data_IF_380392041131
#
_entry.id   IF_380392041131
#
_cell.length_a   1.000
_cell.length_b   1.000
_cell.length_c   1.000
_cell.angle_alpha   90.00
_cell.angle_beta   90.00
_cell.angle_gamma   90.00
#
_symmetry.space_group_name_H-M   'P 1'
#
loop_
_entity.id
_entity.type
_entity.pdbx_description
1 polymer ?
#
# COMPACT_ATOMS: atom_id res chain seq x y z
N UNK A 1 -1.87 10.31 20.24
CA UNK A 1 -1.79 9.24 18.75
C UNK A 1 -1.45 9.73 17.94
N UNK A 2 -0.77 8.79 17.08
CA UNK A 2 -0.06 9.10 15.62
C UNK A 2 -1.59 8.84 14.91
N UNK A 3 -1.17 9.49 13.58
CA UNK A 3 -2.11 9.50 12.35
C UNK A 3 -2.76 8.36 12.10
N UNK A 4 -1.58 7.22 11.83
CA UNK A 4 -1.44 6.07 11.70
C UNK A 4 -2.57 5.28 12.90
N UNK A 5 -2.38 5.48 13.89
CA UNK A 5 -3.14 4.94 15.79
C UNK A 5 -4.78 5.39 14.96
N UNK A 6 -4.73 6.33 15.08
CA UNK A 6 -5.94 7.15 14.62
C UNK A 6 -7.01 6.76 13.43
N UNK A 7 -5.80 6.46 12.53
CA UNK A 7 -6.70 5.78 11.36
C UNK A 7 -6.93 4.40 11.58
N UNK A 8 -5.78 3.80 12.46
CA UNK A 8 -6.63 2.29 12.74
C UNK A 8 -7.58 2.11 13.33
N UNK A 9 -7.90 2.89 14.63
CA UNK A 9 -9.10 2.59 15.60
C UNK A 9 -9.94 3.38 14.37
N UNK A 10 -10.28 4.39 13.51
CA UNK A 10 -11.23 4.91 12.88
C UNK A 10 -11.84 3.12 12.24
N UNK A 11 -10.67 2.96 11.26
CA UNK A 11 -10.76 1.70 10.26
C UNK A 11 -11.69 -0.06 11.19
N UNK A 12 -11.19 0.23 12.53
CA UNK A 12 -11.18 -1.10 13.31
C UNK A 12 -12.68 -0.48 14.20
N UNK A 13 -12.91 0.50 14.07
CA UNK A 13 -14.71 0.93 14.21
C UNK A 13 -15.55 0.64 13.49
N UNK A 14 -14.83 1.24 12.24
CA UNK A 14 -15.75 1.24 10.73
C UNK A 14 -16.15 -0.88 10.50
N UNK A 15 -15.37 -1.81 10.80
CA UNK A 15 -15.22 -2.89 10.63
C UNK A 15 -16.58 -3.33 11.58
N UNK A 16 -16.17 -3.00 13.21
CA UNK A 16 -17.19 -3.45 14.24
C UNK A 16 -18.66 -2.99 14.25
N UNK A 17 -18.76 -1.52 13.39
CA UNK A 17 -19.85 -1.13 12.84
C UNK A 17 -20.80 -2.05 12.02
N UNK A 18 -20.10 -2.72 10.66
CA UNK A 18 -20.30 -3.63 9.48
C UNK A 18 -20.40 -5.00 10.17
N UNK A 19 -20.42 -5.52 11.55
CA UNK A 19 -20.36 -6.54 11.91
C UNK A 19 -19.32 -7.60 11.35
N UNK A 20 -18.22 -7.02 10.88
CA UNK A 20 -16.92 -7.49 10.16
C UNK A 20 -15.97 -7.67 10.80
N UNK A 21 -15.67 -7.15 11.98
CA UNK A 21 -14.51 -7.43 12.94
C UNK A 21 -13.44 -8.43 12.84
N UNK A 22 -12.21 -8.30 12.42
CA UNK A 22 -11.05 -8.99 12.10
C UNK A 22 -9.47 -8.45 12.32
N UNK A 23 -8.83 -8.93 12.52
CA UNK A 23 -7.65 -8.38 12.54
C UNK A 23 -7.19 -7.64 11.53
N UNK A 24 -6.65 -6.60 11.66
CA UNK A 24 -6.54 -5.62 10.13
C UNK A 24 -4.74 -5.37 10.31
N UNK A 25 -4.36 -5.28 11.48
CA UNK A 25 -3.38 -4.85 12.00
C UNK A 25 -1.86 -5.83 12.06
N UNK A 26 -1.21 -5.41 11.36
CA UNK A 26 0.25 -6.62 11.14
C UNK A 26 1.62 -5.54 11.29
N UNK A 27 2.49 -6.82 11.07
CA UNK A 27 3.96 -5.94 11.22
C UNK A 27 4.53 -5.75 9.65
N UNK A 28 5.61 -5.16 8.86
CA UNK A 28 5.95 -4.94 7.50
C UNK A 28 6.44 -6.55 7.54
N UNK A 29 7.35 -7.36 8.54
CA UNK A 29 7.55 -8.35 8.53
C UNK A 29 6.78 -9.26 7.85
N UNK A 30 5.80 -9.01 8.73
CA UNK A 30 4.62 -10.31 8.25
C UNK A 30 3.88 -10.32 7.02
N UNK A 31 3.42 -8.82 6.86
CA UNK A 31 2.76 -8.37 5.72
C UNK A 31 3.81 -8.78 4.08
N UNK A 32 5.05 -9.09 4.35
CA UNK A 32 6.06 -9.41 3.69
C UNK A 32 6.50 -10.85 3.82
N UNK A 33 5.56 -11.59 4.30
CA UNK A 33 5.22 -13.35 4.04
C UNK A 33 5.31 -13.47 2.76
N UNK A 34 6.44 -14.25 2.45
CA UNK A 34 5.99 -14.93 0.85
C UNK A 34 5.80 -16.19 1.12
N UNK A 35 4.43 -17.21 1.10
CA UNK A 35 4.25 -18.39 1.73
C UNK A 35 3.94 -19.08 0.28
N UNK A 36 4.62 -19.26 -0.69
CA UNK A 36 4.96 -20.18 -1.69
C UNK A 36 5.16 -21.43 -1.39
N UNK A 37 5.90 -21.42 -0.58
CA UNK A 37 6.84 -22.59 -0.04
C UNK A 37 6.46 -22.42 2.01
N UNK A 38 5.02 -23.12 1.67
CA UNK A 38 5.08 -23.56 3.72
C UNK A 38 5.88 -23.85 4.67
N UNK A 39 7.04 -24.78 3.91
CA UNK A 39 7.94 -25.18 4.98
C UNK A 39 9.01 -24.42 5.11
N UNK A 40 9.35 -23.42 4.59
CA UNK A 40 10.20 -22.72 4.47
C UNK A 40 9.62 -21.07 3.86
N UNK A 41 8.90 -20.73 5.31
CA UNK A 41 8.43 -19.22 5.10
C UNK A 41 9.67 -18.24 4.80
N UNK A 42 9.67 -17.34 3.73
CA UNK A 42 10.30 -16.30 3.14
C UNK A 42 10.41 -15.12 3.61
N UNK A 43 10.75 -14.36 4.41
CA UNK A 43 10.27 -12.44 4.25
C UNK A 43 10.83 -11.50 3.78
N UNK A 44 10.80 -10.85 2.65
CA UNK A 44 11.29 -10.16 2.09
C UNK A 44 11.62 -9.03 3.29
N UNK A 45 11.13 -8.59 4.20
CA UNK A 45 11.78 -7.80 5.36
C UNK A 45 12.09 -8.32 6.44
N UNK A 46 12.54 -8.12 7.11
CA UNK A 46 13.01 -8.78 8.66
C UNK A 46 12.15 -8.09 9.86
N UNK A 47 12.18 -6.56 9.52
CA UNK A 47 11.35 -5.49 10.19
C UNK A 47 9.85 -6.09 11.00
N UNK A 48 10.19 -5.68 12.12
CA UNK A 48 9.05 -5.86 13.28
C UNK A 48 8.60 -4.86 13.70
N UNK A 49 9.23 -3.88 13.24
CA UNK A 49 9.71 -2.65 14.71
C UNK A 49 8.08 -1.54 13.91
N UNK A 50 8.17 -2.22 12.84
CA UNK A 50 6.77 -0.61 11.76
C UNK A 50 5.73 -2.01 12.01
N UNK A 51 4.27 -1.50 12.87
CA UNK A 51 3.28 -1.95 12.17
C UNK A 51 2.63 -0.94 11.23
N UNK A 52 1.74 -2.21 9.81
CA UNK A 52 1.22 -1.59 9.28
C UNK A 52 -0.23 -2.40 9.38
N UNK A 53 -1.65 -1.69 8.31
CA UNK A 53 -2.30 -1.91 8.00
C UNK A 53 -2.56 -3.31 7.08
N UNK A 54 -2.83 -4.05 7.01
CA UNK A 54 -2.86 -5.18 6.20
C UNK A 54 -4.20 -4.81 5.03
N UNK A 55 -3.83 -4.57 3.79
CA UNK A 55 -5.03 -4.38 2.78
C UNK A 55 -5.60 -5.58 2.30
N UNK A 56 -4.83 -6.80 2.21
CA UNK A 56 -5.44 -7.80 2.33
C UNK A 56 -6.38 -8.23 3.15
N UNK A 57 -6.49 -7.87 4.63
CA UNK A 57 -7.47 -8.34 5.44
C UNK A 57 -8.69 -6.99 5.23
N UNK A 58 -8.21 -5.96 4.70
CA UNK A 58 -9.51 -5.25 4.62
C UNK A 58 -10.32 -5.45 3.16
N UNK A 59 -9.50 -6.17 2.27
CA UNK A 59 -10.40 -6.28 1.36
C UNK A 59 -11.04 -7.48 1.06
N UNK A 60 -10.67 -8.62 2.10
CA UNK A 60 -10.89 -9.94 2.34
C UNK A 60 -12.50 -9.95 2.99
N UNK A 61 -11.75 -9.50 3.92
CA UNK A 61 -12.61 -9.62 5.14
C UNK A 61 -13.51 -8.54 5.13
N UNK A 62 -13.71 -7.34 4.90
CA UNK A 62 -13.97 -5.96 5.03
C UNK A 62 -15.04 -5.81 3.53
N UNK A 63 -14.21 -5.39 2.71
CA UNK A 63 -14.63 -4.46 1.62
C UNK A 63 -15.44 -5.73 0.43
N UNK A 64 -15.45 -7.28 0.55
CA UNK A 64 -15.82 -8.19 -0.05
C UNK A 64 -16.68 -8.22 0.91
N UNK A 65 -17.22 -8.26 1.78
CA UNK A 65 -18.12 -9.24 3.02
C UNK A 65 -19.27 -7.45 3.02
N UNK A 66 -18.95 -6.53 2.43
CA UNK A 66 -19.84 -5.59 2.71
C UNK A 66 -20.63 -5.38 1.33
N UNK A 67 -19.94 -5.08 0.30
CA UNK A 67 -19.74 -4.40 -1.09
C UNK A 67 -20.27 -6.03 -2.19
N UNK A 68 -19.52 -6.90 -2.22
CA UNK A 68 -19.69 -8.10 -2.82
C UNK A 68 -20.66 -8.64 -2.33
N UNK A 69 -22.10 -8.50 -2.48
CA UNK A 69 -23.14 -9.72 -2.23
C UNK A 69 -22.64 -10.85 -2.20
N UNK A 70 -23.09 -11.69 -1.69
CA UNK A 70 -23.13 -13.14 -2.14
C UNK A 70 -21.91 -13.90 -2.49
N UNK A 71 -20.97 -13.23 -2.35
CA UNK A 71 -19.56 -13.96 -2.54
C UNK A 71 -18.86 -14.50 -0.50
N UNK A 72 -18.99 -15.92 -0.89
CA UNK A 72 -17.67 -16.45 -0.13
C UNK A 72 -16.58 -16.57 -0.30
N UNK A 73 -16.25 -16.66 -1.58
CA UNK A 73 -14.90 -17.01 -2.00
C UNK A 73 -13.65 -15.88 -1.42
N UNK A 74 -12.68 -15.87 -1.14
CA UNK A 74 -11.20 -15.03 -1.01
C UNK A 74 -11.22 -14.65 -2.41
N UNK A 75 -11.06 -15.18 -3.58
CA UNK A 75 -10.90 -15.40 -5.00
C UNK A 75 -11.38 -13.90 -5.66
N UNK A 76 -12.96 -13.87 -4.89
CA UNK A 76 -13.55 -12.43 -5.20
C UNK A 76 -13.55 -11.03 -4.81
N UNK A 77 -12.27 -11.21 -3.94
CA UNK A 77 -11.85 -10.03 -3.22
C UNK A 77 -11.36 -8.93 -3.96
N UNK A 78 -11.68 -7.73 -4.19
CA UNK A 78 -10.56 -6.85 -4.91
C UNK A 78 -9.03 -7.06 -5.24
N UNK A 79 -8.68 -7.09 -5.74
CA UNK A 79 -6.70 -6.46 -5.60
C UNK A 79 -6.61 -5.71 -4.51
N UNK A 80 -5.60 -6.36 -4.03
CA UNK A 80 -4.96 -4.91 -2.63
C UNK A 80 -3.64 -5.42 -2.62
N UNK A 81 -2.86 -4.27 -2.18
CA UNK A 81 -1.64 -4.09 -1.86
C UNK A 81 -1.28 -4.72 -0.55
N UNK A 82 -0.01 -5.51 -0.31
CA UNK A 82 0.05 -6.05 1.28
C UNK A 82 -0.27 -4.99 2.38
N UNK A 83 0.85 -3.77 2.56
CA UNK A 83 0.63 -3.15 3.19
C UNK A 83 0.16 -1.77 3.43
N UNK A 84 0.05 -1.05 4.68
CA UNK A 84 -0.66 0.00 4.31
C UNK A 84 -0.33 0.97 5.86
N UNK A 85 0.56 2.31 5.37
CA UNK A 85 1.17 3.10 6.72
C UNK A 85 1.02 4.22 6.26
N UNK A 86 0.33 5.43 7.37
CA UNK A 86 0.75 7.01 7.63
C UNK A 86 1.85 7.36 7.93
N UNK A 87 2.65 8.28 7.89
CA UNK A 87 3.55 8.97 8.29
C UNK A 87 3.08 10.23 9.65
N UNK A 88 3.98 10.52 10.35
CA UNK A 88 3.80 11.72 10.69
C UNK A 88 3.14 13.08 10.39
N UNK A 89 3.81 13.17 8.93
CA UNK A 89 3.46 14.50 8.25
C UNK A 89 2.26 14.08 7.27
N UNK A 90 1.54 12.96 7.29
CA UNK A 90 0.23 12.77 6.85
C UNK A 90 0.59 11.96 5.31
N UNK A 91 1.48 11.55 4.99
CA UNK A 91 1.75 10.70 3.34
C UNK A 91 1.17 9.69 3.93
N UNK A 92 0.63 8.69 3.54
CA UNK A 92 0.25 7.36 3.24
C UNK A 92 0.79 6.47 2.17
N UNK A 93 1.23 5.26 2.49
CA UNK A 93 2.14 4.67 2.00
C UNK A 93 1.13 3.10 1.56
N UNK A 94 1.18 2.56 0.40
CA UNK A 94 0.84 1.49 -0.15
C UNK A 94 2.00 0.92 -0.62
N UNK A 95 2.04 -0.58 -0.07
CA UNK A 95 3.29 -1.39 0.03
C UNK A 95 2.90 -2.94 -0.38
N UNK A 96 3.72 -2.77 -1.62
CA UNK A 96 3.67 -4.23 -2.12
C UNK A 96 4.89 -4.76 -2.45
N UNK A 97 4.69 -5.89 -1.77
CA UNK A 97 5.99 -6.93 -1.92
C UNK A 97 6.04 -7.95 -3.09
N UNK A 98 7.54 -8.45 -3.51
CA UNK A 98 7.43 -9.21 -4.58
C UNK A 98 8.97 -9.89 -4.58
N UNK A 99 8.54 -11.23 -4.52
CA UNK A 99 9.38 -12.23 -4.53
C UNK A 99 9.66 -12.80 -6.18
N UNK A 100 9.16 -12.16 -6.90
CA UNK A 100 9.60 -13.10 -8.53
C UNK A 100 10.03 -11.95 -9.32
N UNK A 101 10.14 -12.42 -10.51
CA UNK A 101 11.12 -11.10 -11.47
C UNK A 101 10.20 -9.80 -11.77
N UNK A 102 10.44 -9.07 -11.57
CA UNK A 102 9.79 -7.58 -11.75
C UNK A 102 8.67 -7.26 -12.93
N UNK A 103 9.90 -8.04 -14.05
CA UNK A 103 9.27 -7.94 -15.65
C UNK A 103 8.06 -8.44 -15.34
N UNK A 104 7.23 -9.31 -14.59
CA UNK A 104 6.04 -10.12 -14.84
C UNK A 104 4.80 -9.42 -13.53
N UNK A 105 5.24 -8.46 -13.24
CA UNK A 105 4.68 -8.05 -11.81
C UNK A 105 3.71 -6.14 -12.33
N UNK A 106 4.31 -6.49 -13.33
CA UNK A 106 3.20 -4.77 -13.97
C UNK A 106 1.87 -4.61 -13.52
N UNK A 107 0.91 -5.46 -14.53
CA UNK A 107 -0.56 -5.54 -14.30
C UNK A 107 -0.73 -6.12 -13.62
N UNK A 108 -0.54 -6.83 -12.69
CA UNK A 108 -0.90 -6.79 -10.80
C UNK A 108 -0.53 -5.55 -9.92
N UNK A 109 0.35 -5.11 -10.24
CA UNK A 109 0.85 -3.67 -9.48
C UNK A 109 -0.01 -2.46 -9.87
N UNK A 110 -0.34 -2.66 -11.12
CA UNK A 110 -1.76 -1.54 -12.24
C UNK A 110 -2.72 -1.89 -11.30
N UNK A 111 -3.05 -2.94 -11.22
CA UNK A 111 -4.85 -4.00 -10.52
C UNK A 111 -4.81 -3.29 -9.34
N UNK A 112 -3.84 -3.95 -8.49
CA UNK A 112 -3.88 -3.43 -7.11
C UNK A 112 -3.71 -2.48 -6.88
N UNK A 113 -3.12 -1.58 -7.40
CA UNK A 113 -2.88 0.32 -6.88
C UNK A 113 -4.36 1.39 -6.90
N UNK A 114 -5.24 0.65 -8.47
CA UNK A 114 -5.75 0.94 -8.70
C UNK A 114 -7.35 0.63 -7.75
N UNK A 115 -7.37 -0.80 -7.76
CA UNK A 115 -8.29 -1.42 -7.18
C UNK A 115 -8.46 -0.99 -5.22
N UNK A 116 -7.14 -0.83 -5.03
CA UNK A 116 -7.16 -0.50 -3.38
C UNK A 116 -7.29 0.64 -2.93
N UNK A 117 -6.90 1.84 -4.01
CA UNK A 117 -7.55 3.14 -3.72
C UNK A 117 -8.68 3.59 -3.27
N UNK A 118 -9.58 2.74 -5.11
CA UNK A 118 -10.68 3.19 -5.51
C UNK A 118 -10.91 2.02 -4.03
N UNK A 119 -11.77 0.91 -3.67
CA UNK A 119 -12.35 1.22 -2.43
C UNK A 119 -11.84 1.24 -1.13
N UNK A 120 -10.76 1.46 -0.49
CA UNK A 120 -10.19 2.69 0.52
C UNK A 120 -10.86 4.25 0.62
N UNK A 121 -10.90 4.66 -0.84
CA UNK A 121 -11.73 6.02 -1.04
C UNK A 121 -13.05 5.57 -0.62
N UNK A 122 -13.96 4.10 -0.78
CA UNK A 122 -14.72 4.01 -0.70
C UNK A 122 -15.14 4.25 0.46
N UNK A 123 -14.63 3.26 1.73
CA UNK A 123 -14.75 3.31 2.76
C UNK A 123 -14.71 4.75 3.63
N UNK A 124 -13.88 5.91 2.90
CA UNK A 124 -14.10 7.29 3.90
C UNK A 124 -15.03 7.87 3.37
N UNK A 125 -15.40 7.72 2.07
CA UNK A 125 -16.64 7.93 1.60
C UNK A 125 -17.93 8.05 2.91
N UNK A 126 -17.87 6.89 2.97
CA UNK A 126 -19.04 6.08 4.00
C UNK A 126 -19.01 6.85 5.43
N UNK A 127 -17.63 6.72 5.75
CA UNK A 127 -17.31 7.98 7.15
C UNK A 127 -17.38 9.50 7.08
N UNK A 128 -16.78 9.99 5.96
CA UNK A 128 -17.59 11.28 5.83
C UNK A 128 -18.94 11.73 5.75
N UNK A 129 -19.53 10.68 5.09
CA UNK A 129 -21.48 10.60 5.00
C UNK A 129 -21.59 10.52 6.36
N UNK A 130 -20.86 9.95 7.17
CA UNK A 130 -21.47 9.94 8.71
C UNK A 130 -21.03 10.93 9.53
N UNK A 131 -19.92 11.77 9.15
CA UNK A 131 -19.68 12.75 9.79
C UNK A 131 -18.26 12.15 10.34
N UNK A 132 -17.58 10.86 10.69
CA UNK A 132 -16.62 10.55 11.14
C UNK A 132 -15.07 10.52 10.66
N UNK A 133 -15.10 11.25 9.49
CA UNK A 133 -13.82 11.34 8.69
C UNK A 133 -13.45 12.80 7.71
N UNK A 134 -12.73 13.38 8.23
CA UNK A 134 -12.38 14.46 6.91
C UNK A 134 -10.85 14.27 6.31
N UNK A 135 -10.75 14.36 5.48
CA UNK A 135 -9.38 13.97 4.31
C UNK A 135 -8.22 14.74 5.10
N UNK A 136 -8.27 16.18 5.55
CA UNK A 136 -7.69 16.82 6.28
C UNK A 136 -6.77 16.57 7.44
N UNK A 137 -7.57 15.82 8.41
CA UNK A 137 -7.28 15.97 9.48
C UNK A 137 -6.29 14.55 9.31
N UNK A 138 -5.79 13.74 8.31
CA UNK A 138 -4.79 12.76 7.74
C UNK A 138 -4.00 12.96 6.75
N UNK A 139 -3.70 14.37 6.42
CA UNK A 139 -3.26 15.49 5.87
C UNK A 139 -2.13 16.49 6.27
N UNK A 140 -1.09 17.24 5.88
CA UNK A 140 -0.64 18.11 5.78
C UNK A 140 -1.35 19.41 5.45
N UNK A 141 -2.60 19.22 4.71
CA UNK A 141 -3.11 20.12 4.34
C UNK A 141 -4.72 20.89 5.15
N UNK A 142 -3.87 22.11 5.18
CA UNK A 142 -4.99 23.09 6.45
C UNK A 142 -6.30 23.30 6.22
N UNK A 143 -6.56 22.77 5.22
CA UNK A 143 -8.29 22.69 5.03
C UNK A 143 -8.91 22.12 4.11
N UNK A 144 -10.34 21.45 3.63
CA UNK A 144 -10.68 20.25 3.42
C UNK A 144 -9.75 19.97 1.83
N UNK A 145 -10.23 18.81 1.63
CA UNK A 145 -9.32 18.32 0.39
C UNK A 145 -10.57 17.36 -0.27
N UNK A 146 -10.39 17.43 -1.29
CA UNK A 146 -10.87 16.42 -2.83
C UNK A 146 -10.26 15.19 -2.30
N UNK A 147 -11.45 14.21 -2.53
CA UNK A 147 -10.52 12.49 -2.49
C UNK A 147 -9.87 12.57 -3.69
N UNK A 148 -9.50 13.04 -4.93
CA UNK A 148 -8.82 12.78 -5.92
C UNK A 148 -7.41 13.54 -5.65
N UNK A 149 -7.95 14.84 -5.34
CA UNK A 149 -6.21 15.46 -4.67
C UNK A 149 -5.56 15.30 -3.81
N UNK A 150 -6.37 14.58 -2.48
CA UNK A 150 -5.85 14.16 -1.59
C UNK A 150 -4.43 12.91 -2.19
N UNK A 151 -5.28 11.62 -3.03
CA UNK A 151 -4.59 10.98 -3.50
C UNK A 151 -3.41 11.52 -4.24
N UNK A 152 -3.53 12.24 -5.19
CA UNK A 152 -2.23 13.10 -6.26
C UNK A 152 -1.24 13.77 -4.97
N UNK A 153 -1.86 14.18 -3.76
CA UNK A 153 -0.95 15.04 -3.02
C UNK A 153 -0.28 14.39 -2.19
N UNK A 154 -0.89 13.16 -1.27
CA UNK A 154 -0.65 12.31 0.54
C UNK A 154 -0.21 11.44 0.03
N UNK A 155 -0.62 10.04 -1.58
CA UNK A 155 -0.74 8.88 -1.27
C UNK A 155 0.84 8.34 -2.48
N UNK A 156 1.13 7.34 -1.90
CA UNK A 156 2.52 6.84 -2.55
C UNK A 156 2.89 5.58 -2.66
N UNK A 157 3.10 5.17 -3.20
CA UNK A 157 3.08 3.79 -3.75
C UNK A 157 4.25 3.50 -3.92
N UNK A 158 4.87 2.46 -3.02
CA UNK A 158 6.23 1.49 -2.63
C UNK A 158 6.37 0.27 -3.08
N UNK A 159 7.05 -0.29 -3.75
CA UNK A 159 7.32 -1.53 -4.48
C UNK A 159 8.65 -2.13 -4.07
N UNK A 160 8.21 -3.43 -3.26
CA UNK A 160 10.06 -3.84 -2.57
C UNK A 160 9.65 -5.25 -3.36
N UNK A 161 11.38 -5.29 -4.05
CA UNK A 161 11.32 -6.25 -4.71
C UNK A 161 12.60 -7.15 -3.92
N UNK A 162 12.41 -8.67 -3.73
CA UNK A 162 13.23 -9.52 -3.30
C UNK A 162 14.81 -9.00 -3.81
N UNK A 163 15.98 -9.53 -2.96
CA UNK A 163 17.32 -8.85 -3.36
C UNK A 163 17.62 -10.60 -4.15
N UNK A 164 17.18 -10.79 -5.02
CA UNK A 164 17.83 -11.51 -6.33
C UNK A 164 18.61 -10.74 -7.39
N UNK A 165 19.90 -10.92 -7.84
CA UNK A 165 20.89 -10.07 -7.96
C UNK A 165 20.66 -9.26 -9.55
N UNK A 166 19.97 -9.71 -10.28
CA UNK A 166 18.82 -9.43 -11.34
C UNK A 166 18.13 -8.03 -11.13
N UNK A 167 17.05 -8.16 -10.08
CA UNK A 167 16.27 -7.19 -9.44
C UNK A 167 16.91 -5.98 -9.20
N UNK A 168 18.19 -6.06 -8.73
CA UNK A 168 18.92 -5.54 -7.85
C UNK A 168 19.84 -4.60 -9.17
N UNK A 169 19.75 -4.91 -10.31
CA UNK A 169 20.48 -4.59 -11.38
C UNK A 169 19.58 -3.76 -12.52
N UNK A 170 18.12 -4.10 -12.35
CA UNK A 170 17.37 -3.44 -12.95
C UNK A 170 16.85 -2.39 -11.99
N UNK A 171 16.56 -2.48 -10.64
CA UNK A 171 16.66 -1.46 -9.66
C UNK A 171 17.31 0.01 -10.14
N UNK A 172 18.89 -0.62 -9.68
CA UNK A 172 20.23 0.23 -10.28
C UNK A 172 20.13 0.86 -11.32
N UNK A 173 19.30 0.56 -13.03
CA UNK A 173 19.57 0.85 -14.15
C UNK A 173 18.32 1.80 -14.19
N UNK A 174 16.84 1.37 -13.39
CA UNK A 174 15.80 2.39 -13.30
C UNK A 174 16.26 3.90 -12.57
N UNK A 175 17.04 3.54 -11.57
CA UNK A 175 17.25 5.00 -10.92
C UNK A 175 18.27 6.05 -11.46
N UNK A 176 19.39 5.21 -11.86
CA UNK A 176 20.28 6.11 -12.92
C UNK A 176 19.41 6.40 -14.26
N UNK A 177 18.42 6.07 -14.88
CA UNK A 177 17.59 6.52 -15.95
C UNK A 177 16.86 7.86 -14.94
N UNK A 178 16.19 8.14 -13.82
CA UNK A 178 15.72 8.87 -13.16
C UNK A 178 16.51 9.90 -12.99
N UNK A 179 17.86 9.47 -12.47
CA UNK A 179 19.01 10.84 -12.44
C UNK A 179 19.36 11.55 -13.46
N UNK A 180 19.61 10.41 -14.23
CA UNK A 180 19.47 11.48 -15.88
C UNK A 180 18.27 12.39 -16.76
N UNK A 181 16.93 11.74 -16.27
CA UNK A 181 16.01 12.29 -16.80
C UNK A 181 16.08 11.37 -18.14
N UNK A 182 16.43 10.31 -18.15
CA UNK A 182 16.38 9.27 -19.06
C UNK A 182 14.51 8.61 -19.16
N UNK A 183 14.57 8.07 -20.00
CA UNK A 183 12.92 7.36 -20.18
C UNK A 183 13.52 5.85 -19.81
N UNK A 184 12.78 5.41 -19.01
CA UNK A 184 12.66 4.78 -18.55
C UNK A 184 12.74 2.78 -19.21
N UNK A 185 13.40 1.45 -17.99
CA UNK A 185 13.36 0.69 -18.89
C UNK A 185 11.72 0.44 -18.87
N UNK A 186 11.16 -0.65 -20.02
CA UNK A 186 9.62 -1.00 -20.18
C UNK A 186 9.41 -1.33 -19.29
N UNK A 187 10.23 -2.51 -18.39
CA UNK A 187 9.57 -3.37 -16.42
C UNK A 187 9.41 -2.06 -15.78
N UNK A 188 9.66 -1.02 -15.86
CA UNK A 188 9.28 0.25 -15.06
C UNK A 188 7.95 1.01 -15.05
N UNK A 189 8.11 1.13 -16.66
CA UNK A 189 7.18 2.85 -17.34
C UNK A 189 6.10 2.62 -16.62
N UNK A 190 5.23 1.49 -15.78
CA UNK A 190 3.87 1.29 -15.16
C UNK A 190 4.31 2.50 -13.93
N UNK A 191 5.53 2.45 -12.74
CA UNK A 191 5.54 2.64 -11.82
C UNK A 191 5.21 5.06 -12.59
N UNK A 192 5.78 5.47 -13.58
CA UNK A 192 5.90 6.22 -14.23
C UNK A 192 4.14 6.68 -14.24
N UNK A 193 3.39 5.95 -15.03
CA UNK A 193 1.95 5.74 -15.07
C UNK A 193 1.16 5.54 -13.64
N UNK A 194 1.19 4.98 -12.65
CA UNK A 194 0.93 4.69 -11.80
C UNK A 194 1.13 6.38 -10.55
N UNK A 195 2.21 6.92 -10.78
CA UNK A 195 2.70 8.58 -10.60
C UNK A 195 1.78 9.46 -11.33
N UNK A 196 1.31 9.30 -12.59
CA UNK A 196 0.46 10.00 -13.14
C UNK A 196 -0.88 10.11 -13.36
N UNK A 197 -1.22 8.98 -13.15
CA UNK A 197 -2.80 8.47 -12.87
C UNK A 197 -3.28 7.80 -11.44
N UNK A 198 -2.44 7.95 -10.43
CA UNK A 198 -3.00 7.07 -9.23
C UNK A 198 -2.36 8.36 -8.05
N UNK A 199 -1.21 8.01 -7.81
CA UNK A 199 0.01 8.26 -6.56
C UNK A 199 0.34 9.97 -6.72
N UNK A 200 0.91 10.71 -5.84
CA UNK A 200 1.76 11.73 -5.89
C UNK A 200 3.07 11.46 -6.73
N UNK A 201 3.36 9.49 -5.82
CA UNK A 201 4.74 9.17 -6.73
C UNK A 201 4.74 7.39 -6.38
N UNK A 202 5.73 7.23 -7.26
CA UNK A 202 5.80 5.42 -7.34
C UNK A 202 6.89 5.19 -7.46
N UNK A 203 7.53 4.21 -6.32
CA UNK A 203 8.77 3.88 -5.96
C UNK A 203 9.11 2.40 -5.87
N UNK A 204 10.49 2.41 -6.39
CA UNK A 204 10.59 0.72 -6.16
C UNK A 204 11.89 0.24 -5.00
N UNK A 205 12.76 -0.31 -4.41
CA UNK A 205 13.27 -0.57 -3.87
C UNK A 205 13.54 -2.07 -3.51
N UNK A 206 14.96 -2.58 -3.63
CA UNK A 206 15.26 -3.84 -3.31
C UNK A 206 14.68 -3.87 -1.18
N UNK A 207 15.24 -5.07 -0.86
CA UNK A 207 14.80 -5.15 0.31
C UNK A 207 15.68 -4.53 1.62
N UNK A 208 16.85 -4.59 0.90
CA UNK A 208 17.63 -4.14 1.98
C UNK A 208 17.58 -2.20 1.55
N UNK A 209 17.21 -1.40 0.40
CA UNK A 209 17.17 -0.13 -0.06
C UNK A 209 16.04 0.33 0.76
N UNK A 210 14.76 -0.76 1.43
CA UNK A 210 14.06 -0.11 1.62
C UNK A 210 14.09 0.03 3.20
N UNK A 211 14.92 -0.91 3.36
CA UNK A 211 15.27 -0.70 5.09
C UNK A 211 15.76 0.63 5.23
N UNK A 212 16.50 0.61 4.61
CA UNK A 212 17.61 1.84 5.03
C UNK A 212 16.95 3.12 4.04
N UNK A 213 16.30 3.46 3.43
CA UNK A 213 15.71 4.61 3.28
C UNK A 213 14.59 5.37 3.72
N UNK A 214 13.65 4.08 3.81
CA UNK A 214 11.97 4.20 4.32
C UNK A 214 11.97 3.40 5.80
N UNK A 215 12.63 2.78 6.48
CA UNK A 215 12.13 2.02 7.19
C UNK A 215 12.91 2.32 9.04
N UNK A 216 14.31 3.20 8.00
CA UNK A 216 15.18 3.91 9.24
C UNK A 216 14.39 5.31 9.75
N UNK A 217 13.84 5.81 8.69
CA UNK A 217 13.38 7.23 8.29
C UNK A 217 11.97 7.34 8.97
N UNK A 218 11.14 6.16 9.04
CA UNK A 218 10.01 6.01 9.08
C UNK A 218 9.56 6.61 10.73
N UNK A 219 8.42 7.54 10.90
CA UNK A 219 7.97 8.11 12.02
C UNK A 219 6.63 8.25 12.13
N UNK A 220 5.82 7.90 12.74
CA UNK A 220 4.37 7.58 13.16
C UNK A 220 3.74 9.01 13.12
#
# INVERSE_FOLDING_TARGET
>A
MSKYQDFLHLLKSYCAKKNCSTNIETTLRDASLNDTDPTNPKYITLNQNLNAISMDSIAQNVVRKIHFAGSTKNSDSPASVDAFLIDASGKWYFIEYKNQKLAKTKEKCIEKSYSNVFWLMKILEELKNEGRFLFKDFSSCPSEISPFDFVKEHCHFVLVAWDNGEDVQYLAKMREAKKAHLPLPDSFTFLKKLESYVFKSAQAYTANEFNQSFVQNFQY
#
